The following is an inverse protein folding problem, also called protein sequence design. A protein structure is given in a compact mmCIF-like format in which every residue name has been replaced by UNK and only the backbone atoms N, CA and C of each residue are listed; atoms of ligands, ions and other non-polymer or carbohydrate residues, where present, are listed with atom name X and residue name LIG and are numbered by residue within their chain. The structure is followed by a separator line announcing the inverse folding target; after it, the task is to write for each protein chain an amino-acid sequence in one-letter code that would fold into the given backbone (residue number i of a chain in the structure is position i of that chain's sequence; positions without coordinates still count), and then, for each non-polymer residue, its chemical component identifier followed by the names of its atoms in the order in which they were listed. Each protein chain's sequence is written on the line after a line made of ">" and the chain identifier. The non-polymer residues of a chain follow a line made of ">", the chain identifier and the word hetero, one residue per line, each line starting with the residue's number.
data_IF_417378050020
#
_entry.id   IF_417378050020
#
_cell.length_a   1.000
_cell.length_b   1.000
_cell.length_c   1.000
_cell.angle_alpha   90.00
_cell.angle_beta   90.00
_cell.angle_gamma   90.00
#
_symmetry.space_group_name_H-M   'P 1'
#
loop_
_entity.id
_entity.type
_entity.pdbx_description
1 polymer ?
#
# COMPACT_ATOMS: atom_id res chain seq x y z
N UNK A 1 4.96 -23.73 23.29
CA UNK A 1 4.96 -22.59 22.48
C UNK A 1 5.23 -21.78 22.25
N UNK A 2 6.15 -21.30 20.68
CA UNK A 2 6.59 -20.03 20.64
C UNK A 2 6.46 -18.73 21.86
N UNK A 3 7.47 -18.39 21.97
CA UNK A 3 7.29 -16.99 22.82
C UNK A 3 7.30 -15.81 21.95
N UNK A 4 8.21 -16.25 20.72
CA UNK A 4 8.20 -14.86 19.54
C UNK A 4 8.76 -15.33 18.56
N UNK A 5 8.65 -14.66 17.25
CA UNK A 5 9.15 -15.39 15.95
C UNK A 5 9.87 -14.18 15.67
N UNK A 6 11.07 -13.88 15.45
CA UNK A 6 11.98 -12.70 14.56
C UNK A 6 12.15 -13.21 12.93
N UNK A 7 11.87 -12.45 11.66
CA UNK A 7 12.03 -13.15 10.43
C UNK A 7 12.77 -12.25 10.49
N UNK A 8 13.29 -12.24 8.97
CA UNK A 8 13.81 -11.32 8.26
C UNK A 8 13.15 -9.97 7.75
N UNK A 9 14.12 -8.86 7.08
CA UNK A 9 13.28 -7.15 7.22
C UNK A 9 13.64 -5.83 7.75
N UNK A 10 14.11 -6.49 8.85
CA UNK A 10 14.98 -5.49 9.73
C UNK A 10 15.95 -4.24 9.04
N UNK A 11 16.22 -3.33 8.82
CA UNK A 11 18.00 -3.04 8.93
C UNK A 11 17.81 -1.46 9.67
N UNK A 12 19.18 -1.70 9.67
CA UNK A 12 20.17 -0.14 10.57
C UNK A 12 20.46 0.87 9.42
N UNK A 13 19.92 1.69 9.51
CA UNK A 13 19.85 2.68 8.26
C UNK A 13 20.38 4.11 9.11
N UNK A 14 21.20 4.77 7.84
CA UNK A 14 21.55 5.89 8.29
C UNK A 14 20.94 6.83 7.50
N UNK A 15 20.45 8.30 7.93
CA UNK A 15 19.89 9.20 7.07
C UNK A 15 18.45 9.39 6.13
N UNK A 16 17.86 8.00 6.83
CA UNK A 16 17.18 7.52 6.37
C UNK A 16 15.31 8.18 6.88
N UNK A 17 15.90 9.09 7.95
CA UNK A 17 14.44 9.68 8.43
C UNK A 17 15.13 11.15 8.56
N UNK A 18 14.10 11.87 8.22
CA UNK A 18 15.07 13.61 7.92
C UNK A 18 14.85 13.84 9.05
N UNK A 19 16.24 14.55 10.08
CA UNK A 19 16.24 15.15 11.36
C UNK A 19 16.44 14.32 12.26
N UNK A 20 16.60 13.17 11.69
CA UNK A 20 17.33 12.49 12.70
C UNK A 20 19.12 11.70 12.37
N UNK A 21 20.11 11.74 12.91
CA UNK A 21 21.21 11.79 13.04
C UNK A 21 21.91 10.63 13.26
N UNK A 22 20.99 10.34 14.40
CA UNK A 22 21.48 8.43 14.38
C UNK A 22 21.39 7.47 13.47
N UNK A 23 21.92 6.41 13.65
CA UNK A 23 21.38 4.75 12.98
C UNK A 23 20.29 4.59 13.15
N UNK A 24 18.87 4.35 12.34
CA UNK A 24 17.86 3.90 13.06
C UNK A 24 17.55 2.36 12.67
N UNK A 25 17.65 1.34 13.56
CA UNK A 25 17.21 -0.04 13.42
C UNK A 25 15.67 0.06 13.05
N UNK A 26 15.14 0.02 11.98
CA UNK A 26 13.88 -0.49 12.04
C UNK A 26 13.47 -1.59 11.82
N UNK A 27 12.32 -1.85 13.08
CA UNK A 27 11.95 -3.13 13.56
C UNK A 27 10.60 -3.40 12.86
N UNK A 28 10.23 -4.32 11.59
CA UNK A 28 8.67 -4.75 11.23
C UNK A 28 8.01 -5.36 12.37
N UNK A 29 6.71 -4.40 12.72
CA UNK A 29 6.10 -5.37 13.66
C UNK A 29 5.01 -5.96 12.91
N UNK A 30 4.44 -5.65 11.35
CA UNK A 30 3.27 -6.42 10.95
C UNK A 30 3.67 -6.45 9.18
N UNK A 31 3.22 -7.63 8.42
CA UNK A 31 3.50 -7.73 7.63
C UNK A 31 2.07 -7.21 6.74
N UNK A 32 2.37 -6.80 5.70
CA UNK A 32 1.75 -6.43 4.50
C UNK A 32 0.59 -7.41 3.85
N UNK A 33 -0.72 -7.47 3.92
CA UNK A 33 -1.23 -8.48 3.57
C UNK A 33 -0.95 -8.02 1.43
N UNK A 34 -1.82 -8.90 0.45
CA UNK A 34 -1.60 -9.07 -0.68
C UNK A 34 -2.82 -9.63 -1.30
N UNK A 35 -3.25 -8.67 -2.64
CA UNK A 35 -4.42 -8.99 -3.86
C UNK A 35 -3.90 -8.52 -4.82
N UNK A 36 -3.88 -9.42 -5.06
CA UNK A 36 -4.28 -9.14 -7.32
C UNK A 36 -5.58 -9.34 -7.43
N UNK A 37 -6.12 -8.27 -7.79
CA UNK A 37 -7.39 -8.50 -8.70
C UNK A 37 -7.16 -8.84 -10.25
N UNK A 38 -7.82 -9.42 -10.70
CA UNK A 38 -8.18 -9.51 -12.18
C UNK A 38 -9.24 -8.82 -12.86
N UNK A 39 -8.99 -7.64 -13.52
CA UNK A 39 -10.48 -7.32 -14.14
C UNK A 39 -10.29 -7.60 -15.37
N UNK A 40 -11.86 -7.64 -15.37
CA UNK A 40 -12.13 -7.91 -16.78
C UNK A 40 -13.46 -7.01 -17.57
N UNK A 41 -13.03 -6.37 -18.36
CA UNK A 41 -14.28 -5.72 -18.83
C UNK A 41 -14.76 -5.95 -20.71
N UNK A 42 -15.79 -6.26 -20.53
CA UNK A 42 -16.77 -6.49 -21.76
C UNK A 42 -17.02 -5.66 -22.78
N UNK A 43 -17.32 -5.93 -24.16
CA UNK A 43 -17.82 -4.89 -25.08
C UNK A 43 -17.93 -6.01 -26.11
N UNK A 44 -18.72 -4.82 -27.10
CA UNK A 44 -19.11 -5.52 -28.32
C UNK A 44 -18.09 -5.87 -29.61
N UNK A 45 -18.01 -6.99 -29.97
CA UNK A 45 -16.80 -6.81 -30.76
C UNK A 45 -16.99 -6.53 -31.87
N UNK A 46 -15.91 -6.08 -33.18
CA UNK A 46 -16.69 -6.04 -34.54
C UNK A 46 -15.33 -5.25 -35.62
N UNK A 47 -15.56 -4.63 -36.01
CA UNK A 47 -14.58 -4.25 -37.11
C UNK A 47 -14.44 -2.44 -36.92
N UNK A 48 -12.87 -1.98 -37.04
CA UNK A 48 -12.21 -1.41 -36.10
C UNK A 48 -13.08 0.03 -37.14
N UNK A 49 -13.86 0.16 -38.34
CA UNK A 49 -14.12 1.07 -39.26
C UNK A 49 -15.67 1.38 -38.87
N UNK A 50 -16.28 0.56 -37.67
CA UNK A 50 -17.58 1.19 -37.54
C UNK A 50 -17.45 0.85 -35.98
N UNK A 51 -16.53 1.71 -35.00
CA UNK A 51 -16.76 1.54 -33.56
C UNK A 51 -17.85 1.72 -32.96
N UNK A 52 -18.15 1.07 -31.90
CA UNK A 52 -19.32 1.15 -31.26
C UNK A 52 -19.42 2.34 -29.79
N UNK A 53 -20.21 2.68 -29.02
CA UNK A 53 -19.23 3.12 -27.83
C UNK A 53 -19.44 2.18 -26.78
N UNK A 54 -19.38 0.88 -26.53
CA UNK A 54 -19.31 -0.34 -25.83
C UNK A 54 -17.79 -0.97 -25.97
N UNK A 55 -16.84 -0.53 -26.39
CA UNK A 55 -15.60 -0.82 -26.86
C UNK A 55 -14.86 -1.53 -25.66
N UNK A 56 -14.56 -2.71 -25.36
CA UNK A 56 -14.05 -3.49 -23.89
C UNK A 56 -12.42 -2.97 -23.51
N UNK A 57 -11.62 -2.51 -24.85
CA UNK A 57 -10.66 -1.59 -24.29
C UNK A 57 -10.43 -0.12 -23.67
N UNK A 58 -11.33 0.55 -24.24
CA UNK A 58 -11.83 1.91 -23.41
C UNK A 58 -12.34 1.64 -22.10
N UNK A 59 -13.13 0.19 -22.18
CA UNK A 59 -13.52 0.24 -21.13
C UNK A 59 -13.17 0.06 -19.75
N UNK A 60 -12.08 -0.60 -19.77
CA UNK A 60 -10.91 -1.07 -19.55
C UNK A 60 -10.00 -0.05 -18.72
N UNK A 61 -9.70 0.91 -19.96
CA UNK A 61 -9.16 1.94 -19.61
C UNK A 61 -9.69 3.27 -18.37
N UNK A 62 -11.26 3.39 -18.84
CA UNK A 62 -11.69 4.25 -18.11
C UNK A 62 -11.81 4.01 -16.40
N UNK A 63 -12.04 1.97 -16.18
CA UNK A 63 -11.92 1.72 -14.81
C UNK A 63 -10.55 1.81 -14.40
N UNK A 64 -9.25 1.58 -15.13
CA UNK A 64 -8.13 1.50 -14.75
C UNK A 64 -7.74 2.94 -14.14
N UNK A 65 -7.93 3.63 -14.94
CA UNK A 65 -7.92 5.13 -14.61
C UNK A 65 -8.40 6.00 -13.42
N UNK A 66 -9.62 5.58 -13.26
CA UNK A 66 -10.64 5.48 -12.03
C UNK A 66 -9.53 4.86 -10.68
N UNK A 67 -9.09 4.06 -11.04
CA UNK A 67 -8.62 3.30 -9.79
C UNK A 67 -7.37 4.19 -9.34
N UNK A 68 -6.70 4.29 -10.18
CA UNK A 68 -5.07 5.22 -10.72
C UNK A 68 -5.57 6.66 -9.62
N UNK A 69 -6.27 7.05 -10.21
CA UNK A 69 -6.93 8.56 -10.00
C UNK A 69 -7.45 8.72 -8.47
N UNK A 70 -7.83 7.47 -7.56
CA UNK A 70 -7.99 7.36 -6.56
C UNK A 70 -7.71 6.16 -5.60
N UNK A 71 -6.64 6.65 -5.07
CA UNK A 71 -5.57 6.05 -3.94
C UNK A 71 -6.72 5.72 -3.07
N UNK A 72 -6.34 4.45 -2.12
CA UNK A 72 -6.48 3.68 -0.80
C UNK A 72 -6.14 5.25 0.47
N UNK A 73 -7.24 4.90 1.05
CA UNK A 73 -7.51 6.30 2.31
C UNK A 73 -5.62 6.22 3.16
N UNK A 74 -5.53 7.64 3.50
CA UNK A 74 -3.91 7.54 4.10
C UNK A 74 -4.67 7.33 5.66
N UNK A 75 -3.60 7.03 6.64
CA UNK A 75 -3.53 6.04 7.88
C UNK A 75 -2.09 6.78 8.05
N UNK A 76 -2.25 7.16 9.16
CA UNK A 76 -0.95 8.52 9.83
C UNK A 76 -0.19 7.29 10.88
N UNK A 77 -1.36 6.28 11.23
CA UNK A 77 -0.97 5.93 12.71
C UNK A 77 0.56 5.13 13.19
N UNK A 78 0.48 4.00 11.77
CA UNK A 78 1.80 3.97 11.58
C UNK A 78 3.40 4.33 11.49
N UNK A 79 3.34 5.90 10.92
CA UNK A 79 4.02 6.72 10.97
C UNK A 79 4.19 7.30 12.15
N UNK A 80 3.41 7.67 13.12
CA UNK A 80 3.16 8.60 14.52
C UNK A 80 3.78 7.43 15.69
N UNK A 81 3.41 5.97 15.30
CA UNK A 81 3.82 5.32 15.93
C UNK A 81 5.59 5.08 15.56
N UNK A 82 5.66 5.22 14.16
CA UNK A 82 7.47 5.01 14.47
C UNK A 82 8.21 6.26 14.85
N UNK A 83 7.31 7.85 14.80
CA UNK A 83 7.90 8.86 15.25
C UNK A 83 8.14 8.77 17.03
N UNK A 84 6.84 8.18 17.33
CA UNK A 84 7.26 8.27 18.98
C UNK A 84 8.25 6.99 19.38
N UNK A 85 8.59 6.17 18.56
CA UNK A 85 9.41 5.59 19.23
C UNK A 85 10.89 6.07 18.93
N UNK A 86 10.89 6.50 18.43
CA UNK A 86 12.50 7.59 18.01
C UNK A 86 12.88 8.04 19.50
N UNK A 87 11.62 8.60 19.65
CA UNK A 87 11.89 9.90 21.43
C UNK A 87 12.68 10.84 21.08
N UNK A 88 13.48 10.93 21.81
CA UNK A 88 14.59 11.97 21.68
C UNK A 88 15.42 12.24 20.74
N UNK A 89 15.67 11.30 19.80
CA UNK A 89 16.27 11.12 18.30
C UNK A 89 15.93 12.14 17.44
N UNK A 90 14.55 12.28 17.35
CA UNK A 90 13.48 13.30 16.37
C UNK A 90 13.80 14.41 17.08
N UNK A 91 13.98 15.90 16.12
CA UNK A 91 13.67 17.07 16.48
C UNK A 91 12.82 17.39 17.68
N UNK A 92 12.87 18.74 17.87
CA UNK A 92 11.43 19.10 19.02
C UNK A 92 11.07 19.31 17.77
N UNK A 93 11.00 20.28 16.63
CA UNK A 93 9.78 20.69 15.72
C UNK A 93 9.24 19.55 15.07
N UNK A 94 9.84 17.89 14.39
CA UNK A 94 9.22 17.40 14.15
C UNK A 94 7.82 16.76 15.43
N UNK A 95 9.00 16.12 16.68
CA UNK A 95 7.77 16.09 17.54
C UNK A 95 6.30 16.70 17.94
N UNK A 96 6.82 18.27 17.90
CA UNK A 96 5.64 18.95 17.97
C UNK A 96 4.68 18.72 17.27
N UNK A 97 4.97 18.50 15.63
CA UNK A 97 3.79 17.98 14.37
C UNK A 97 3.42 16.86 14.41
N UNK A 98 4.08 16.08 15.03
CA UNK A 98 3.77 14.67 14.99
C UNK A 98 2.79 14.35 16.41
N UNK A 99 2.87 15.23 17.38
CA UNK A 99 1.90 15.70 18.78
C UNK A 99 0.54 16.00 18.34
N UNK A 100 0.58 16.97 17.51
CA UNK A 100 -0.28 18.05 16.76
C UNK A 100 -0.92 17.41 15.33
N UNK A 101 -0.74 15.83 14.72
CA UNK A 101 -1.26 15.47 13.82
C UNK A 101 -2.39 15.77 13.46
N UNK A 102 -3.42 15.97 14.55
CA UNK A 102 -4.67 16.56 13.89
C UNK A 102 -5.32 18.33 12.94
N UNK A 103 -3.73 18.67 13.67
CA UNK A 103 -3.51 19.96 13.03
C UNK A 103 -2.71 19.83 11.26
N UNK A 104 -1.51 19.63 11.62
CA UNK A 104 -0.67 19.45 10.50
C UNK A 104 -1.26 17.96 9.35
N UNK A 105 -1.91 17.10 9.46
CA UNK A 105 -2.48 16.03 8.63
C UNK A 105 -2.45 16.52 7.08
N UNK A 106 -2.91 17.82 6.96
CA UNK A 106 -2.57 18.42 5.36
C UNK A 106 -1.20 17.96 4.68
N UNK A 107 -0.40 18.64 5.66
CA UNK A 107 0.89 18.56 5.04
C UNK A 107 2.05 17.51 5.62
N UNK A 108 1.50 16.94 6.97
CA UNK A 108 1.90 15.34 6.67
C UNK A 108 1.85 14.25 5.26
N UNK A 109 0.31 14.24 4.85
CA UNK A 109 0.20 13.45 3.83
C UNK A 109 0.80 14.22 2.69
N UNK A 110 0.31 15.32 2.34
CA UNK A 110 1.36 15.89 0.93
C UNK A 110 2.23 15.72 1.13
N UNK A 111 3.61 15.73 2.45
CA UNK A 111 4.90 14.98 2.28
C UNK A 111 5.17 13.34 2.05
N UNK A 112 4.50 12.83 2.88
CA UNK A 112 4.54 11.18 3.02
C UNK A 112 3.54 11.09 1.41
N UNK A 113 3.32 11.36 0.40
CA UNK A 113 2.84 11.03 -0.64
C UNK A 113 3.57 11.49 -1.71
N UNK A 114 4.46 12.45 -1.72
CA UNK A 114 5.51 12.71 -2.60
C UNK A 114 7.00 11.67 -2.71
N UNK A 115 6.85 10.76 -1.62
CA UNK A 115 8.02 9.66 -1.60
C UNK A 115 7.44 8.24 -1.71
N UNK A 116 7.50 7.47 -2.70
CA UNK A 116 7.12 6.42 -2.89
C UNK A 116 7.07 5.18 -1.35
N UNK A 117 8.44 5.77 -0.93
CA UNK A 117 8.07 4.65 0.46
C UNK A 117 7.46 4.95 1.55
N UNK A 118 7.58 6.01 1.43
CA UNK A 118 6.56 6.86 2.74
C UNK A 118 5.00 6.72 2.30
N UNK A 119 4.74 6.64 1.02
CA UNK A 119 3.23 6.87 0.30
C UNK A 119 2.98 5.23 0.52
N UNK A 120 3.72 4.51 1.15
CA UNK A 120 3.47 2.93 0.40
C UNK A 120 3.01 2.63 2.08
N UNK A 121 4.11 3.50 3.61
CA UNK A 121 3.68 3.30 4.36
C UNK A 121 1.97 3.82 5.25
N UNK A 122 1.80 4.94 4.58
CA UNK A 122 0.54 5.20 4.99
C UNK A 122 -0.86 4.38 4.80
N UNK A 123 -0.40 3.70 3.58
CA UNK A 123 -1.89 3.74 2.99
C UNK A 123 -1.83 2.23 2.03
N UNK A 124 -3.01 1.68 1.45
CA UNK A 124 -2.66 0.54 1.16
C UNK A 124 -2.27 0.47 -0.11
N UNK A 125 -1.56 0.42 -0.67
CA UNK A 125 -0.80 0.69 -2.39
C UNK A 125 -1.84 0.13 -3.36
N UNK A 126 -1.89 0.75 -4.39
CA UNK A 126 -2.36 -0.01 -5.44
C UNK A 126 -1.40 -0.09 -7.00
N UNK A 127 -1.63 -0.70 -7.38
CA UNK A 127 -0.32 -0.97 -8.81
C UNK A 127 -0.83 -1.56 -9.94
N UNK A 128 -1.26 -1.04 -10.89
CA UNK A 128 -1.58 -1.15 -12.19
C UNK A 128 -0.36 -2.06 -12.87
N UNK A 129 -0.30 -3.10 -13.10
CA UNK A 129 0.67 -4.21 -12.87
C UNK A 129 0.77 -4.93 -14.87
N UNK A 130 -0.37 -5.42 -15.11
CA UNK A 130 -0.65 -6.03 -16.35
C UNK A 130 -1.93 -5.93 -17.24
N UNK A 131 -1.99 -5.33 -18.43
CA UNK A 131 -2.95 -4.83 -18.87
C UNK A 131 -2.49 -5.69 -20.81
N UNK A 132 -3.89 -6.07 -20.70
CA UNK A 132 -3.78 -7.43 -22.25
C UNK A 132 -5.58 -7.08 -22.67
N UNK A 133 -5.49 -6.90 -24.08
CA UNK A 133 -6.73 -6.73 -24.94
C UNK A 133 -6.48 -6.53 -26.37
N UNK A 134 -7.42 -7.30 -26.86
CA UNK A 134 -7.31 -7.53 -28.74
C UNK A 134 -6.21 -8.29 -29.31
N UNK A 135 -6.69 -8.63 -30.40
CA UNK A 135 -5.26 -9.82 -31.15
C UNK A 135 -5.16 -8.90 -32.31
N UNK A 136 -5.87 -7.99 -33.25
CA UNK A 136 -5.22 -7.30 -34.44
C UNK A 136 -5.76 -6.13 -34.34
N UNK A 137 -5.15 -5.12 -35.22
CA UNK A 137 -5.17 -3.74 -35.76
C UNK A 137 -7.12 -3.28 -35.67
N UNK A 138 -7.12 -4.09 -36.51
CA UNK A 138 -8.99 -3.67 -36.96
C UNK A 138 -9.83 -4.72 -36.56
N UNK A 139 -9.75 -5.07 -35.34
CA UNK A 139 -10.81 -5.77 -35.05
C UNK A 139 -10.60 -5.53 -33.28
N UNK A 140 -12.21 -4.88 -33.18
CA UNK A 140 -12.15 -4.71 -31.78
C UNK A 140 -12.63 -5.90 -30.97
N UNK A 141 -11.90 -6.26 -29.92
CA UNK A 141 -12.04 -7.45 -28.84
C UNK A 141 -13.67 -7.35 -28.42
N UNK A 142 -14.02 -8.67 -27.92
CA UNK A 142 -14.80 -8.73 -27.25
C UNK A 142 -14.88 -8.67 -25.43
N UNK A 143 -13.51 -8.62 -25.20
CA UNK A 143 -13.07 -8.29 -23.97
C UNK A 143 -11.65 -7.93 -23.80
N UNK A 144 -11.36 -7.20 -22.40
CA UNK A 144 -9.83 -7.01 -22.57
C UNK A 144 -10.07 -7.15 -21.22
N UNK A 145 -8.55 -7.09 -20.08
CA UNK A 145 -8.15 -7.38 -19.04
C UNK A 145 -7.16 -6.72 -18.25
N UNK A 146 -7.08 -6.52 -17.21
CA UNK A 146 -5.86 -6.71 -16.34
C UNK A 146 -5.64 -7.00 -14.93
N UNK A 147 -4.32 -6.78 -14.51
CA UNK A 147 -4.29 -6.97 -13.49
C UNK A 147 -3.67 -6.18 -11.98
N UNK A 148 -4.69 -5.63 -11.27
CA UNK A 148 -4.59 -4.30 -9.98
C UNK A 148 -3.63 -4.85 -9.02
N UNK A 149 -2.65 -4.93 -8.73
CA UNK A 149 -2.26 -5.07 -7.23
C UNK A 149 -2.03 -4.46 -6.19
N UNK A 150 -2.82 -4.67 -5.28
CA UNK A 150 -2.83 -4.42 -4.01
C UNK A 150 -1.69 -4.64 -2.60
N UNK A 151 -1.05 -4.14 -2.04
CA UNK A 151 -0.28 -4.56 -0.52
C UNK A 151 -1.14 -3.78 0.30
N UNK A 152 -2.20 -4.84 1.10
CA UNK A 152 -2.43 -4.54 2.09
C UNK A 152 -1.99 -3.84 3.48
N UNK A 153 -2.40 -2.55 3.70
CA UNK A 153 -1.93 -2.20 5.13
C UNK A 153 -2.52 -2.67 6.01
N UNK A 154 -1.81 -3.12 7.39
CA UNK A 154 -2.63 -3.52 8.55
C UNK A 154 -3.64 -2.93 9.05
N UNK A 155 -5.21 -3.49 8.80
CA UNK A 155 -6.53 -2.89 9.38
C UNK A 155 -6.91 -2.78 8.01
N UNK A 156 -6.44 -2.77 6.59
CA UNK A 156 -7.31 -3.02 5.91
C UNK A 156 -7.70 -4.57 5.66
N UNK A 157 -8.74 -4.54 5.10
CA UNK A 157 -9.40 -6.47 4.41
C UNK A 157 -9.39 -6.38 2.91
N UNK A 158 -8.86 -7.57 2.66
CA UNK A 158 -9.34 -8.02 1.22
C UNK A 158 -10.80 -7.62 0.44
N UNK A 159 -11.90 -7.55 1.71
CA UNK A 159 -13.14 -7.19 1.34
C UNK A 159 -13.52 -5.64 1.23
N UNK A 160 -13.12 -5.13 2.01
CA UNK A 160 -12.78 -3.23 2.06
C UNK A 160 -12.19 -2.93 0.74
N UNK A 161 -10.86 -3.64 0.31
CA UNK A 161 -10.65 -3.26 -0.58
C UNK A 161 -11.36 -3.25 -2.24
N UNK A 162 -11.74 -4.77 -2.07
CA UNK A 162 -13.18 -5.02 -3.32
C UNK A 162 -13.80 -4.33 -3.29
N UNK A 163 -14.70 -3.91 -1.98
CA UNK A 163 -15.85 -2.92 -2.18
C UNK A 163 -15.64 -1.57 -2.37
N UNK A 164 -14.36 -0.91 -1.98
CA UNK A 164 -13.85 0.53 -2.32
C UNK A 164 -13.55 0.62 -4.51
N UNK A 165 -12.84 -0.65 -4.49
CA UNK A 165 -12.67 -0.73 -5.96
C UNK A 165 -14.14 -0.86 -6.47
N UNK A 166 -15.22 -1.49 -6.41
CA UNK A 166 -16.31 -1.35 -7.21
C UNK A 166 -16.91 -0.33 -6.92
N UNK A 167 -16.69 0.93 -6.10
CA UNK A 167 -17.44 2.08 -5.37
C UNK A 167 -16.70 3.05 -6.70
N UNK A 168 -15.26 2.85 -7.16
CA UNK A 168 -14.40 4.00 -7.89
C UNK A 168 -15.06 3.13 -9.41
N UNK A 169 -14.76 2.01 -9.60
CA UNK A 169 -14.60 1.61 -10.90
C UNK A 169 -16.07 1.96 -11.42
N UNK A 170 -17.42 1.69 -10.62
CA UNK A 170 -18.82 2.03 -10.64
C UNK A 170 -19.41 1.79 -12.75
N UNK A 171 -19.14 0.77 -12.89
CA UNK A 171 -19.60 0.16 -14.13
C UNK A 171 -19.63 -1.45 -13.80
N UNK A 172 -20.37 -1.43 -13.88
CA UNK A 172 -21.17 -3.22 -14.00
C UNK A 172 -20.81 -3.88 -14.98
N UNK A 173 -19.81 -3.44 -16.41
CA UNK A 173 -19.19 -4.55 -17.39
C UNK A 173 -18.17 -4.52 -16.80
N UNK A 174 -17.84 -4.25 -15.91
CA UNK A 174 -15.94 -4.69 -15.22
C UNK A 174 -16.06 -5.75 -14.08
N UNK A 175 -16.04 -6.18 -14.65
CA UNK A 175 -16.16 -7.53 -13.73
C UNK A 175 -14.77 -7.98 -13.00
N UNK A 176 -14.57 -8.47 -11.91
CA UNK A 176 -13.19 -8.31 -11.05
C UNK A 176 -13.25 -9.44 -10.13
N UNK A 177 -12.49 -10.21 -10.12
CA UNK A 177 -12.02 -11.27 -9.12
C UNK A 177 -10.64 -11.52 -8.34
N UNK A 178 -10.39 -12.26 -7.59
CA UNK A 178 -9.21 -12.88 -6.95
C UNK A 178 -8.50 -13.17 -7.89
N UNK A 179 -6.66 -13.10 -8.16
CA UNK A 179 -6.20 -14.06 -8.61
C UNK A 179 -6.02 -15.58 -7.73
N UNK A 180 -6.02 -16.49 -8.65
CA UNK A 180 -5.95 -17.75 -7.39
C UNK A 180 -4.80 -17.82 -7.06
N UNK A 181 -4.57 -17.71 -5.57
CA UNK A 181 -3.45 -18.08 -4.74
C UNK A 181 -2.94 -16.14 -4.29
N UNK A 182 -3.43 -15.47 -5.06
CA UNK A 182 -2.53 -14.13 -5.44
C UNK A 182 -3.69 -12.93 -4.00
N UNK A 183 -3.77 -13.70 -3.04
CA UNK A 183 -4.76 -12.95 -2.23
C UNK A 183 -4.78 -13.53 -1.02
N UNK A 184 -4.15 -12.62 0.35
CA UNK A 184 -3.80 -12.99 1.89
C UNK A 184 -3.82 -11.80 2.64
N UNK A 185 -4.75 -11.87 3.73
CA UNK A 185 -4.96 -10.90 4.32
C UNK A 185 -3.45 -10.46 5.19
N UNK A 186 -3.22 -9.28 5.31
CA UNK A 186 -2.55 -8.58 6.20
C UNK A 186 -2.20 -9.32 7.92
N UNK A 187 -0.56 -9.37 8.35
CA UNK A 187 -0.74 -9.76 9.72
C UNK A 187 -1.19 -9.17 10.64
N UNK A 188 -1.41 -9.57 11.73
CA UNK A 188 -1.52 -8.93 13.01
C UNK A 188 -0.72 -8.55 13.23
N UNK A 189 -1.23 -6.43 13.73
CA UNK A 189 0.40 -5.92 14.47
C UNK A 189 0.52 -6.31 15.68
N UNK A 190 2.06 -6.55 15.59
CA UNK A 190 2.68 -6.76 16.97
C UNK A 190 2.76 -6.23 17.93
N UNK A 191 2.46 -6.26 19.14
CA UNK A 191 2.62 -5.29 20.01
C UNK A 191 4.21 -5.04 20.42
N UNK A 192 4.63 -3.65 20.74
CA UNK A 192 5.96 -3.11 21.07
C UNK A 192 5.98 -3.24 22.60
N UNK A 193 5.39 -3.35 23.32
CA UNK A 193 5.55 -3.38 24.73
C UNK A 193 5.47 -4.83 25.30
N UNK A 194 5.66 -6.22 24.86
CA UNK A 194 5.89 -7.41 24.73
C UNK A 194 7.32 -7.27 25.37
N UNK A 195 7.57 -7.94 26.22
CA UNK A 195 9.21 -8.87 26.69
C UNK A 195 9.97 -9.39 25.61
N UNK A 196 9.42 -9.80 25.13
CA UNK A 196 10.63 -10.02 23.57
C UNK A 196 10.92 -9.06 22.75
N UNK A 197 9.56 -8.08 22.52
CA UNK A 197 10.22 -6.74 21.78
C UNK A 197 11.33 -6.31 22.26
N UNK A 198 11.12 -5.39 23.72
CA UNK A 198 11.74 -4.99 24.91
C UNK A 198 12.86 -5.52 24.69
N UNK A 199 13.45 -7.25 24.71
CA UNK A 199 14.64 -7.79 24.66
C UNK A 199 15.62 -7.63 23.13
N UNK A 200 14.65 -7.30 22.22
CA UNK A 200 14.93 -7.30 21.00
C UNK A 200 15.48 -5.68 20.73
N UNK A 201 14.92 -4.75 21.27
CA UNK A 201 15.24 -3.15 21.21
C UNK A 201 16.48 -3.32 22.55
N UNK A 202 16.75 -3.95 23.46
CA UNK A 202 17.28 -3.45 23.97
C UNK A 202 19.02 -4.36 23.91
N UNK A 203 18.90 -5.83 23.21
CA UNK A 203 19.79 -6.03 22.59
C UNK A 203 20.61 -5.48 21.31
N UNK A 204 19.76 -4.95 20.24
CA UNK A 204 20.20 -4.14 19.01
C UNK A 204 21.05 -2.74 19.76
N UNK A 205 20.55 -2.15 20.56
CA UNK A 205 20.84 -1.59 21.03
C UNK A 205 22.49 -1.51 21.44
N UNK A 206 22.85 -2.72 22.27
CA UNK A 206 23.75 -3.40 23.31
C UNK A 206 24.66 -3.79 22.00
N UNK A 207 24.69 -4.06 21.14
CA UNK A 207 25.26 -4.76 20.04
C UNK A 207 25.70 -3.52 19.14
N UNK A 208 24.93 -2.50 18.48
CA UNK A 208 25.68 -1.52 17.59
C UNK A 208 25.49 -0.46 18.44
N UNK A 209 25.79 0.29 18.46
CA UNK A 209 26.35 1.73 19.24
C UNK A 209 25.86 2.63 18.99
N UNK A 210 25.15 3.68 19.13
CA UNK A 210 24.08 4.94 18.64
C UNK A 210 23.35 4.68 17.91
N UNK A 211 22.66 3.53 17.81
CA UNK A 211 21.42 3.03 17.23
C UNK A 211 20.03 3.42 17.97
N UNK A 212 19.29 3.93 17.53
CA UNK A 212 18.15 3.98 17.94
C UNK A 212 17.07 3.19 17.06
#
# INVERSE_FOLDING_TARGET
>A
RLAAMVDEGGAIMEGTISGVNEPVALIGTAEKGHLSLKLRAEGTPGHSSMPGKDMAIGRLARALTRLDANPQPVRLKALKDLINNLGSAVSFGMQFVFSNIWFFRPIIKMQAEANSTTNAMIRTSTALTMVNGGIKENVLPANAEAIVNFRLLPGDSIAKVCDRVRKIIKDDKVEFEPVAGGAWEASQVSSTDTKSYLILKHTIRKVFDGVV
#
